data_IF_593345307753
#
_entry.id   IF_593345307753
#
_cell.length_a   1.000
_cell.length_b   1.000
_cell.length_c   1.000
_cell.angle_alpha   90.00
_cell.angle_beta   90.00
_cell.angle_gamma   90.00
#
_symmetry.space_group_name_H-M   'P 1'
#
loop_
_entity.id
_entity.type
_entity.pdbx_description
1 polymer ?
#
# COMPACT_ATOMS: atom_id res chain seq x y z
N UNK A 1 11.80 -63.54 47.19
CA UNK A 1 10.51 -62.99 48.38
C UNK A 1 10.58 -61.38 48.19
N UNK A 2 9.60 -60.67 48.15
CA UNK A 2 8.43 -60.86 48.36
C UNK A 2 7.24 -59.52 47.40
N UNK A 3 6.01 -60.52 47.04
CA UNK A 3 5.20 -59.89 46.26
C UNK A 3 4.57 -58.68 46.92
N UNK A 4 3.96 -57.17 46.48
CA UNK A 4 3.22 -56.61 46.66
C UNK A 4 2.56 -56.20 45.17
N UNK A 5 0.97 -56.43 44.52
CA UNK A 5 0.26 -55.81 44.79
C UNK A 5 0.27 -54.49 43.51
N UNK A 6 -0.35 -54.15 42.45
CA UNK A 6 -0.95 -53.45 41.44
C UNK A 6 -1.71 -52.91 41.97
N UNK A 7 -2.54 -51.77 42.17
CA UNK A 7 -3.49 -51.35 42.66
C UNK A 7 -3.89 -50.23 41.02
N UNK A 8 -4.42 -50.52 40.62
CA UNK A 8 -4.83 -49.87 39.89
C UNK A 8 -6.21 -48.55 39.92
N UNK A 9 -5.43 -47.32 39.39
CA UNK A 9 -6.66 -45.92 39.86
C UNK A 9 -7.08 -46.05 38.98
N UNK A 10 -8.39 -45.67 38.72
CA UNK A 10 -8.99 -45.17 37.60
C UNK A 10 -9.27 -43.75 37.70
N UNK A 11 -8.94 -43.05 36.70
CA UNK A 11 -9.02 -41.68 36.30
C UNK A 11 -10.20 -41.28 35.87
N UNK A 12 -11.37 -40.86 36.43
CA UNK A 12 -12.58 -40.84 35.38
C UNK A 12 -11.57 -38.90 35.12
N UNK A 13 -12.17 -38.64 33.35
CA UNK A 13 -11.99 -37.72 33.10
C UNK A 13 -13.16 -36.93 33.13
N UNK A 14 -13.57 -35.89 33.52
CA UNK A 14 -15.18 -35.53 33.33
C UNK A 14 -14.35 -34.45 32.23
N UNK A 15 -15.15 -34.75 31.27
CA UNK A 15 -15.42 -33.72 30.42
C UNK A 15 -16.20 -32.41 30.75
N UNK A 16 -15.12 -31.44 30.88
CA UNK A 16 -15.63 -29.83 31.28
C UNK A 16 -16.16 -29.17 29.65
N UNK A 17 -17.06 -29.49 28.96
CA UNK A 17 -17.52 -28.21 28.82
C UNK A 17 -17.71 -27.16 29.00
N UNK A 18 -16.58 -26.43 28.01
CA UNK A 18 -16.30 -24.85 27.97
C UNK A 18 -17.52 -24.70 27.50
N UNK A 19 -18.35 -24.10 27.80
CA UNK A 19 -19.47 -23.25 26.63
C UNK A 19 -18.88 -22.03 26.62
N UNK A 20 -18.29 -21.90 25.11
CA UNK A 20 -18.17 -20.55 23.97
C UNK A 20 -18.80 -19.77 24.56
N UNK A 21 -18.91 -18.85 25.64
CA UNK A 21 -19.63 -17.72 25.50
C UNK A 21 -19.32 -16.94 24.51
N UNK A 22 -20.47 -16.82 23.43
CA UNK A 22 -20.46 -16.18 22.07
C UNK A 22 -20.52 -14.95 22.80
N UNK A 23 -19.31 -13.69 22.45
CA UNK A 23 -19.02 -12.53 22.80
C UNK A 23 -20.34 -11.72 22.06
N UNK A 24 -21.10 -11.02 23.06
CA UNK A 24 -22.07 -10.18 22.30
C UNK A 24 -21.17 -9.07 21.53
N UNK A 25 -21.34 -9.10 20.27
CA UNK A 25 -20.88 -8.22 19.33
C UNK A 25 -21.61 -6.99 19.82
N UNK A 26 -20.96 -6.14 20.30
CA UNK A 26 -21.71 -4.56 19.78
C UNK A 26 -22.44 -4.11 19.00
N UNK A 27 -23.02 -3.25 18.99
CA UNK A 27 -23.93 -2.59 17.97
C UNK A 27 -23.75 -2.20 16.66
N UNK A 28 -23.87 -2.65 16.01
CA UNK A 28 -23.13 -2.37 14.66
C UNK A 28 -22.84 -0.68 14.71
N UNK A 29 -21.74 -0.15 13.99
CA UNK A 29 -21.08 1.22 13.63
C UNK A 29 -22.12 1.53 12.66
N UNK A 30 -22.70 2.62 13.44
CA UNK A 30 -23.43 3.92 11.92
C UNK A 30 -22.95 3.83 10.79
N UNK A 31 -23.22 3.38 9.53
CA UNK A 31 -23.19 3.53 8.56
C UNK A 31 -22.88 4.26 7.81
N UNK A 32 -21.69 4.39 6.63
CA UNK A 32 -21.70 6.00 6.58
C UNK A 32 -22.24 6.04 5.04
N UNK A 33 -22.41 7.07 4.43
CA UNK A 33 -23.55 7.69 3.54
C UNK A 33 -22.74 8.33 2.29
N UNK A 34 -21.77 7.03 1.82
CA UNK A 34 -21.24 7.05 0.25
C UNK A 34 -21.76 7.77 -0.34
N UNK A 35 -22.84 8.52 -0.52
CA UNK A 35 -23.92 9.37 -1.74
C UNK A 35 -22.88 11.01 -1.57
N UNK A 36 -22.34 10.87 -0.33
CA UNK A 36 -22.18 12.45 -0.24
C UNK A 36 -20.58 12.49 -0.02
N UNK A 37 -20.48 13.21 -0.95
CA UNK A 37 -18.97 13.64 -1.76
C UNK A 37 -18.13 14.22 -0.25
N UNK A 38 -18.20 14.73 0.71
CA UNK A 38 -17.74 14.87 1.82
C UNK A 38 -17.32 13.60 2.66
N UNK A 39 -17.75 12.24 2.14
CA UNK A 39 -17.23 10.87 2.60
C UNK A 39 -15.83 10.30 1.79
N UNK A 40 -15.26 11.15 0.65
CA UNK A 40 -14.63 10.76 -0.30
C UNK A 40 -13.14 11.60 -0.50
N UNK A 41 -12.15 11.48 -0.66
CA UNK A 41 -11.17 12.35 -0.32
C UNK A 41 -10.85 12.71 -1.90
N UNK A 42 -11.11 11.89 -3.07
CA UNK A 42 -10.66 11.88 -3.99
C UNK A 42 -12.30 11.01 -4.42
N UNK A 43 -12.37 12.05 -5.52
CA UNK A 43 -13.90 12.05 -6.53
C UNK A 43 -13.85 12.55 -7.62
N UNK A 44 -13.10 12.13 -8.78
CA UNK A 44 -13.03 13.05 -10.08
C UNK A 44 -14.28 13.48 -10.27
N UNK A 45 -13.96 14.84 -10.68
CA UNK A 45 -14.96 15.92 -11.36
C UNK A 45 -16.54 16.34 -9.79
N UNK A 46 -16.04 16.24 -8.51
CA UNK A 46 -16.86 16.73 -7.60
C UNK A 46 -16.27 17.60 -7.01
N UNK A 47 -16.74 18.72 -6.38
CA UNK A 47 -16.09 19.58 -5.57
C UNK A 47 -15.32 18.98 -4.23
N UNK A 48 -14.31 19.89 -3.64
CA UNK A 48 -13.57 19.10 -3.02
C UNK A 48 -12.21 18.08 -2.88
N UNK A 49 -12.60 17.94 -4.89
CA UNK A 49 -11.57 16.59 -4.82
C UNK A 49 -10.17 17.03 -4.59
N UNK A 50 -9.64 16.19 -3.68
CA UNK A 50 -8.47 16.64 -2.93
C UNK A 50 -7.58 15.71 -4.03
N UNK A 51 -7.85 14.88 -4.80
CA UNK A 51 -6.61 14.82 -6.45
C UNK A 51 -6.20 15.97 -7.05
N UNK A 52 -7.59 16.92 -7.36
CA UNK A 52 -7.17 17.51 -8.18
C UNK A 52 -6.17 18.75 -8.27
N UNK A 53 -4.96 18.42 -8.06
CA UNK A 53 -3.97 19.50 -6.95
C UNK A 53 -2.45 19.10 -8.62
N UNK A 54 -1.73 19.91 -7.93
CA UNK A 54 -0.59 20.62 -8.69
C UNK A 54 0.39 19.24 -8.40
N UNK A 55 0.86 18.12 -9.39
CA UNK A 55 1.89 17.06 -9.26
C UNK A 55 3.15 17.63 -10.01
N UNK A 56 3.29 18.91 -10.56
CA UNK A 56 4.21 19.46 -10.72
C UNK A 56 5.95 19.17 -10.35
N UNK A 57 6.82 18.10 -11.26
CA UNK A 57 8.00 17.62 -10.55
C UNK A 57 9.66 18.29 -11.07
N UNK A 58 10.34 18.43 -10.12
CA UNK A 58 12.00 18.63 -10.44
C UNK A 58 12.51 17.84 -11.15
N UNK A 59 13.12 17.26 -12.19
CA UNK A 59 14.09 16.37 -12.86
C UNK A 59 15.14 17.40 -12.43
N UNK A 60 16.04 16.05 -11.41
CA UNK A 60 17.76 16.44 -10.95
C UNK A 60 18.42 15.46 -11.52
N UNK A 61 19.02 15.82 -13.31
CA UNK A 61 20.20 14.58 -13.84
C UNK A 61 21.32 14.58 -12.74
N UNK A 62 22.18 13.37 -13.05
CA UNK A 62 23.63 13.61 -12.62
C UNK A 62 24.41 14.82 -12.64
N UNK A 63 24.39 15.34 -13.48
CA UNK A 63 25.21 16.86 -13.73
C UNK A 63 24.78 17.66 -12.47
N UNK A 64 23.54 17.49 -11.73
CA UNK A 64 22.92 18.61 -10.99
C UNK A 64 22.03 19.70 -11.60
N UNK A 65 21.99 19.52 -13.33
CA UNK A 65 20.85 19.87 -14.22
C UNK A 65 19.39 19.99 -14.08
N UNK A 66 18.70 21.10 -13.75
CA UNK A 66 16.92 20.85 -13.58
C UNK A 66 16.64 21.24 -14.97
N UNK A 67 15.05 20.27 -14.68
CA UNK A 67 13.97 20.55 -15.64
C UNK A 67 12.48 20.33 -15.02
N UNK A 68 11.62 21.07 -15.56
CA UNK A 68 10.42 20.93 -14.78
C UNK A 68 9.75 19.90 -15.66
N UNK A 69 8.80 19.29 -15.28
CA UNK A 69 8.33 18.43 -15.52
C UNK A 69 6.56 18.10 -15.87
N UNK A 70 6.04 18.82 -16.24
CA UNK A 70 4.45 19.21 -15.93
C UNK A 70 3.37 18.25 -15.64
N UNK A 71 2.47 17.79 -14.77
CA UNK A 71 1.47 17.18 -14.43
C UNK A 71 -0.07 17.75 -15.26
N UNK A 72 -0.76 16.53 -15.62
CA UNK A 72 -1.78 16.92 -16.27
C UNK A 72 -2.87 15.92 -16.05
N UNK A 73 -3.39 15.75 -15.20
CA UNK A 73 -4.77 14.91 -15.08
C UNK A 73 -5.60 14.80 -16.42
N UNK A 74 -6.69 13.63 -16.44
CA UNK A 74 -7.22 13.66 -17.82
C UNK A 74 -8.73 12.76 -16.93
N UNK A 75 -9.69 14.05 -16.64
CA UNK A 75 -10.89 13.50 -16.27
C UNK A 75 -11.53 12.42 -17.26
N UNK A 76 -11.33 12.06 -18.23
CA UNK A 76 -12.06 11.38 -19.08
C UNK A 76 -11.10 10.23 -19.12
N UNK A 77 -10.09 10.13 -18.76
CA UNK A 77 -9.37 8.94 -18.83
C UNK A 77 -10.65 7.47 -18.75
N UNK A 78 -10.07 6.09 -19.71
CA UNK A 78 -11.19 5.46 -19.75
C UNK A 78 -11.25 4.52 -19.37
N UNK A 79 -10.57 4.46 -18.04
CA UNK A 79 -10.95 3.37 -16.99
C UNK A 79 -11.13 3.93 -14.93
N UNK A 80 -10.99 3.61 -14.40
CA UNK A 80 -10.65 4.06 -12.65
C UNK A 80 -9.84 3.48 -11.94
N UNK A 81 -9.49 4.13 -11.06
CA UNK A 81 -8.71 3.69 -10.27
C UNK A 81 -9.46 3.63 -8.84
N UNK A 82 -9.63 3.16 -8.15
CA UNK A 82 -9.91 2.78 -6.49
C UNK A 82 -9.17 2.82 -5.32
N UNK A 83 -8.83 3.67 -4.45
CA UNK A 83 -7.42 3.76 -3.64
C UNK A 83 -8.07 3.61 -2.27
N UNK A 84 -7.48 2.71 -1.60
CA UNK A 84 -7.71 2.56 0.01
C UNK A 84 -5.80 2.96 0.43
N UNK A 85 -5.83 4.07 1.32
CA UNK A 85 -5.09 4.87 2.04
C UNK A 85 -4.08 3.90 3.00
N UNK A 86 -2.88 3.80 3.45
CA UNK A 86 -2.79 3.61 4.62
C UNK A 86 -2.98 4.22 6.08
N UNK A 87 -2.26 3.51 6.81
CA UNK A 87 -2.65 4.39 8.64
C UNK A 87 -1.96 5.78 8.42
N UNK A 88 -2.41 6.69 8.22
CA UNK A 88 -1.69 8.16 8.42
C UNK A 88 -2.37 8.84 9.53
N UNK A 89 -4.08 8.93 10.04
CA UNK A 89 -4.37 9.60 11.09
C UNK A 89 -4.10 10.13 12.23
N UNK A 90 -4.02 10.85 13.10
CA UNK A 90 -3.11 10.94 14.05
C UNK A 90 -4.44 11.20 15.07
N UNK A 91 -6.10 11.47 14.56
CA UNK A 91 -7.24 10.91 15.70
C UNK A 91 -6.39 10.07 16.97
N UNK A 92 -7.12 10.69 18.28
CA UNK A 92 -6.87 10.52 19.52
C UNK A 92 -7.21 9.28 19.45
N UNK A 93 -8.42 8.47 19.07
CA UNK A 93 -8.95 7.15 19.08
C UNK A 93 -7.88 6.31 17.97
N UNK A 94 -8.96 5.07 18.85
CA UNK A 94 -8.58 3.65 17.96
C UNK A 94 -8.50 3.59 16.36
N UNK A 95 -9.98 4.36 16.04
CA UNK A 95 -10.17 4.61 14.62
C UNK A 95 -9.88 6.24 14.49
N UNK A 96 -9.59 6.76 13.10
CA UNK A 96 -10.27 7.66 12.65
C UNK A 96 -11.60 8.45 13.08
N UNK A 97 -11.98 9.19 12.81
CA UNK A 97 -13.10 9.63 12.32
C UNK A 97 -13.42 9.89 10.64
N UNK A 98 -14.16 10.27 10.11
CA UNK A 98 -14.75 10.85 8.58
C UNK A 98 -14.62 11.70 8.25
N UNK A 99 -13.36 12.60 9.04
CA UNK A 99 -13.30 14.16 8.36
C UNK A 99 -11.84 13.73 7.99
N UNK A 100 -11.21 14.71 6.84
CA UNK A 100 -9.85 14.65 5.91
C UNK A 100 -8.74 15.62 6.70
N UNK A 101 -8.26 15.00 7.10
CA UNK A 101 -6.94 16.63 7.75
C UNK A 101 -5.73 16.43 6.81
N UNK A 102 -4.79 17.41 7.58
CA UNK A 102 -3.63 16.75 6.60
C UNK A 102 -2.93 16.02 5.50
N UNK A 103 -3.09 14.92 6.86
CA UNK A 103 -2.60 13.74 6.64
C UNK A 103 -3.04 12.60 5.85
N UNK A 104 -4.59 12.60 5.76
CA UNK A 104 -5.35 12.59 4.60
C UNK A 104 -4.72 12.85 3.27
N UNK A 105 -5.12 14.09 3.06
CA UNK A 105 -4.52 14.73 1.79
C UNK A 105 -3.53 14.80 1.78
N UNK A 106 -2.43 14.85 2.49
CA UNK A 106 -1.17 14.38 2.02
C UNK A 106 -0.74 12.91 1.75
N UNK A 107 -1.28 12.20 1.79
CA UNK A 107 -1.35 10.71 1.49
C UNK A 107 -1.62 10.72 0.10
N UNK A 108 -2.74 11.38 -0.13
CA UNK A 108 -3.84 11.24 -1.55
C UNK A 108 -2.52 11.86 -2.72
N UNK A 109 -2.32 13.04 -2.25
CA UNK A 109 -1.05 14.03 -3.07
C UNK A 109 0.54 13.28 -3.12
N UNK A 110 0.82 12.30 -2.16
CA UNK A 110 2.02 11.43 -2.38
C UNK A 110 1.68 9.90 -3.05
N UNK A 111 0.36 9.72 -3.17
CA UNK A 111 0.58 8.29 -3.61
C UNK A 111 -0.16 8.22 -4.70
N UNK A 112 -1.49 8.76 -4.62
CA UNK A 112 -2.63 8.58 -5.79
C UNK A 112 -2.45 9.60 -6.68
N UNK A 113 -2.37 11.04 -6.31
CA UNK A 113 -2.93 11.91 -7.47
C UNK A 113 -2.38 12.20 -8.73
N UNK A 114 -1.44 11.44 -9.12
CA UNK A 114 -0.45 11.16 -10.47
C UNK A 114 -0.89 10.43 -11.23
N UNK A 115 -1.80 9.00 -10.79
CA UNK A 115 -2.55 7.98 -11.34
C UNK A 115 -4.07 8.88 -12.06
N UNK A 116 -4.38 9.85 -12.02
CA UNK A 116 -5.35 11.08 -12.10
C UNK A 116 -5.01 11.14 -13.78
N UNK A 117 -3.54 11.14 -14.80
CA UNK A 117 -3.25 11.21 -16.02
C UNK A 117 -3.98 9.67 -16.30
N UNK A 118 -4.02 8.67 -16.32
CA UNK A 118 -4.52 7.83 -16.41
C UNK A 118 -5.61 6.73 -16.07
N UNK A 119 -6.90 7.72 -15.37
CA UNK A 119 -7.85 6.75 -14.61
C UNK A 119 -8.36 7.81 -13.82
N UNK A 120 -9.58 7.86 -14.20
CA UNK A 120 -10.94 8.39 -12.76
C UNK A 120 -10.43 8.05 -11.47
N UNK A 121 -10.10 9.23 -10.68
CA UNK A 121 -9.73 8.59 -9.03
C UNK A 121 -11.08 9.01 -8.18
N UNK A 122 -11.16 7.65 -7.17
CA UNK A 122 -11.95 7.05 -6.38
C UNK A 122 -11.26 7.03 -4.78
N UNK A 123 -11.31 7.85 -3.92
CA UNK A 123 -10.53 7.74 -2.60
C UNK A 123 -11.51 8.20 -1.41
N UNK A 124 -12.38 6.57 -0.95
CA UNK A 124 -13.08 7.08 0.26
C UNK A 124 -12.09 7.30 1.61
N UNK A 125 -13.36 8.13 2.01
CA UNK A 125 -12.60 8.06 3.27
C UNK A 125 -13.22 6.42 4.14
N UNK A 126 -12.41 6.57 5.13
CA UNK A 126 -12.77 5.25 6.13
C UNK A 126 -11.81 5.75 7.44
N UNK A 127 -13.02 5.14 8.22
CA UNK A 127 -12.48 5.08 9.75
C UNK A 127 -11.14 4.17 9.74
N UNK A 128 -10.04 4.58 9.66
CA UNK A 128 -8.88 3.63 9.51
C UNK A 128 -8.27 3.24 10.83
N UNK A 129 -7.74 1.89 11.58
CA UNK A 129 -6.84 2.56 12.72
C UNK A 129 -5.95 3.68 12.86
N UNK A 130 -5.79 3.94 13.66
CA UNK A 130 -5.17 5.18 13.70
C UNK A 130 -3.19 4.86 13.84
N UNK A 131 -2.63 6.35 13.75
CA UNK A 131 -1.49 6.11 14.51
C UNK A 131 -1.00 6.26 15.48
N UNK A 132 -1.98 6.89 16.13
CA UNK A 132 -1.90 6.82 17.59
C UNK A 132 -2.51 5.52 18.13
N UNK A 133 -2.93 4.95 17.60
CA UNK A 133 -3.43 3.22 18.09
C UNK A 133 -2.44 2.35 17.96
N UNK A 134 -2.01 2.91 16.67
CA UNK A 134 -0.26 2.21 16.63
C UNK A 134 0.92 2.07 16.90
N UNK A 135 1.14 3.01 17.56
CA UNK A 135 2.06 3.87 18.31
C UNK A 135 1.88 3.12 19.63
N UNK A 136 0.90 3.34 20.24
CA UNK A 136 0.11 2.57 21.76
C UNK A 136 0.46 0.59 21.78
N UNK A 137 0.09 0.70 20.61
CA UNK A 137 0.62 -0.88 20.01
C UNK A 137 2.15 -1.50 20.47
N UNK A 138 2.81 -0.85 19.73
CA UNK A 138 4.04 -0.76 19.90
C UNK A 138 4.87 -0.44 21.06
N UNK A 139 3.79 0.80 21.73
CA UNK A 139 4.85 0.69 23.11
C UNK A 139 4.20 0.32 24.30
N UNK A 140 3.30 -0.86 24.04
CA UNK A 140 2.38 -1.25 25.32
C UNK A 140 1.16 -0.56 26.18
N UNK A 141 1.16 0.55 25.14
CA UNK A 141 0.44 1.59 26.11
C UNK A 141 -0.96 0.79 25.70
N UNK A 142 -2.46 0.95 26.99
CA UNK A 142 -3.49 0.64 26.57
C UNK A 142 -4.26 1.98 25.98
N UNK A 143 -5.30 1.43 24.93
CA UNK A 143 -6.14 2.45 24.29
C UNK A 143 -7.71 1.91 24.98
N UNK A 144 -8.64 3.01 25.29
CA UNK A 144 -9.82 2.53 25.22
C UNK A 144 -10.73 2.04 23.68
N UNK A 145 -11.23 0.41 24.31
CA UNK A 145 -11.41 -0.14 23.03
C UNK A 145 -12.94 -0.05 23.03
N UNK A 146 -13.72 0.84 23.89
CA UNK A 146 -14.98 0.79 24.08
C UNK A 146 -15.83 1.16 22.44
N UNK A 147 -16.65 0.14 22.14
CA UNK A 147 -17.74 0.71 20.89
C UNK A 147 -16.34 0.55 19.81
N UNK A 148 -15.55 -0.03 20.10
CA UNK A 148 -14.71 -0.50 18.98
C UNK A 148 -14.65 -1.65 18.52
N UNK A 149 -14.80 -1.82 16.93
CA UNK A 149 -14.96 -3.44 16.12
C UNK A 149 -13.98 -3.02 15.35
N UNK A 150 -13.26 -4.41 15.33
CA UNK A 150 -11.98 -4.83 14.20
C UNK A 150 -12.87 -4.86 12.63
N UNK A 151 -13.65 -5.14 12.55
CA UNK A 151 -14.35 -5.14 11.18
C UNK A 151 -14.66 -3.85 11.01
N UNK A 152 -15.00 -2.54 11.54
CA UNK A 152 -15.53 -1.27 11.11
C UNK A 152 -14.76 -0.81 9.85
N UNK A 153 -13.16 -0.64 10.04
CA UNK A 153 -12.73 -0.35 8.55
C UNK A 153 -12.79 -1.27 6.99
N UNK A 154 -12.98 -2.66 7.51
CA UNK A 154 -13.54 -3.43 6.21
C UNK A 154 -14.91 -2.89 5.94
N UNK A 155 -15.91 -2.89 6.36
CA UNK A 155 -16.97 -2.88 6.36
C UNK A 155 -17.15 -1.07 5.65
N UNK A 156 -16.38 -0.08 5.99
CA UNK A 156 -16.36 1.03 5.63
C UNK A 156 -16.16 1.01 4.15
N UNK A 157 -14.64 0.33 3.68
CA UNK A 157 -14.39 0.29 2.62
C UNK A 157 -15.17 -0.86 1.58
N UNK A 158 -15.89 -1.65 2.22
CA UNK A 158 -16.54 -2.60 1.03
C UNK A 158 -17.82 -1.87 0.69
N UNK A 159 -18.41 -0.65 2.38
CA UNK A 159 -19.58 -0.13 1.49
C UNK A 159 -19.16 1.25 0.86
N UNK A 160 -17.91 1.65 0.71
CA UNK A 160 -17.95 2.56 -0.40
C UNK A 160 -17.65 1.54 -2.04
N UNK A 161 -16.94 0.78 -1.92
CA UNK A 161 -16.45 -0.17 -2.71
C UNK A 161 -18.11 -0.71 -3.84
N UNK A 162 -19.27 -0.63 -2.85
CA UNK A 162 -20.54 -1.63 -3.25
C UNK A 162 -21.21 0.01 -3.79
N UNK A 163 -20.98 1.48 -3.09
CA UNK A 163 -21.40 2.55 -3.50
C UNK A 163 -20.51 2.92 -5.11
N UNK A 164 -19.52 2.72 -5.31
CA UNK A 164 -19.30 2.96 -6.43
C UNK A 164 -19.19 2.05 -7.39
N UNK A 165 -19.20 0.79 -7.41
CA UNK A 165 -19.40 -0.07 -8.55
C UNK A 165 -21.49 -0.36 -8.57
N UNK A 166 -21.81 0.42 -8.01
CA UNK A 166 -23.33 0.77 -8.02
C UNK A 166 -23.96 1.69 -8.95
N UNK A 167 -23.30 3.08 -8.35
CA UNK A 167 -23.84 4.46 -8.99
C UNK A 167 -22.78 5.09 -9.88
N UNK A 168 -21.48 4.38 -9.80
CA UNK A 168 -19.78 5.46 -10.16
C UNK A 168 -19.23 5.01 -11.26
N UNK A 169 -18.96 3.21 -11.03
CA UNK A 169 -17.92 2.52 -12.32
C UNK A 169 -18.59 2.30 -13.30
N UNK A 170 -20.29 2.66 -13.82
CA UNK A 170 -20.58 2.11 -14.86
C UNK A 170 -20.27 1.45 -16.02
N UNK A 171 -20.06 0.14 -15.08
CA UNK A 171 -19.49 -1.21 -16.02
C UNK A 171 -17.36 -0.58 -16.53
N UNK A 172 -17.12 0.37 -16.22
CA UNK A 172 -15.68 0.90 -16.70
C UNK A 172 -15.11 -0.38 -15.86
N UNK A 173 -13.57 -0.28 -16.60
CA UNK A 173 -12.68 -1.44 -15.98
C UNK A 173 -12.20 -0.15 -14.63
N UNK A 174 -11.29 -1.40 -13.51
CA UNK A 174 -11.24 -0.35 -12.34
C UNK A 174 -9.64 -0.84 -11.99
N UNK A 175 -8.69 -0.25 -11.79
CA UNK A 175 -7.17 -0.76 -10.99
C UNK A 175 -7.57 -0.68 -9.04
N UNK A 176 -7.56 -1.21 -8.89
CA UNK A 176 -7.20 -1.31 -6.63
C UNK A 176 -6.20 -0.98 -6.93
N UNK A 177 -5.97 -0.20 -6.16
CA UNK A 177 -4.83 0.57 -5.26
C UNK A 177 -5.27 0.67 -3.90
N UNK A 178 -3.89 -0.38 -3.46
CA UNK A 178 -3.84 0.40 -1.75
C UNK A 178 -1.94 0.37 -1.42
N UNK A 179 -2.25 0.69 -0.04
CA UNK A 179 -0.46 0.79 0.88
C UNK A 179 -1.26 0.61 2.49
N UNK A 180 0.13 -0.35 2.53
CA UNK A 180 0.05 -0.76 4.64
C UNK A 180 -1.38 -1.35 4.68
N UNK A 181 -2.13 -0.51 5.56
CA UNK A 181 -3.80 -0.74 5.93
C UNK A 181 -4.35 -1.28 4.85
N UNK A 182 -4.18 -0.11 4.13
CA UNK A 182 -5.21 -0.35 3.05
C UNK A 182 -5.34 -1.23 1.73
N UNK A 183 -3.72 -1.73 1.76
CA UNK A 183 -3.05 -2.88 0.97
C UNK A 183 -4.00 -4.15 1.69
N UNK A 184 -3.63 -4.28 2.75
CA UNK A 184 -4.68 -5.14 3.49
C UNK A 184 -6.06 -5.21 3.70
N UNK A 185 -6.54 -4.22 3.54
CA UNK A 185 -8.17 -4.16 3.58
C UNK A 185 -8.51 -4.34 1.79
N UNK A 186 -8.15 -3.83 0.93
CA UNK A 186 -8.14 -4.62 -0.28
C UNK A 186 -7.65 -5.92 -0.77
N UNK A 187 -6.86 -6.81 0.16
CA UNK A 187 -6.60 -8.09 0.20
C UNK A 187 -7.59 -8.77 0.64
N UNK A 188 -8.34 -8.16 1.58
CA UNK A 188 -9.78 -9.10 2.27
C UNK A 188 -11.15 -8.77 1.06
N UNK A 189 -11.25 -7.60 0.18
CA UNK A 189 -12.24 -7.21 -0.48
C UNK A 189 -11.76 -8.26 -1.89
N UNK A 190 -10.74 -8.12 -2.09
CA UNK A 190 -10.48 -9.19 -3.73
C UNK A 190 -10.70 -10.12 -3.22
N UNK A 191 -10.29 -10.98 -1.93
CA UNK A 191 -10.21 -11.97 -1.46
C UNK A 191 -11.82 -12.79 -1.27
N UNK A 192 -12.70 -11.88 -1.10
CA UNK A 192 -14.04 -12.51 -0.56
C UNK A 192 -15.27 -12.02 -1.39
N UNK A 193 -14.80 -10.62 -1.94
CA UNK A 193 -15.90 -9.75 -2.99
C UNK A 193 -15.55 -10.06 -4.47
N UNK A 194 -14.54 -10.06 -4.83
CA UNK A 194 -13.73 -10.31 -6.25
C UNK A 194 -13.35 -11.68 -7.01
N UNK A 195 -11.96 -11.89 -6.13
CA UNK A 195 -11.75 -13.13 -6.95
C UNK A 195 -12.95 -14.45 -7.53
N UNK A 196 -12.78 -15.32 -8.42
CA UNK A 196 -13.74 -16.41 -8.70
C UNK A 196 -15.40 -15.48 -8.90
N UNK A 197 -15.59 -14.06 -8.53
CA UNK A 197 -16.87 -13.73 -9.09
C UNK A 197 -17.10 -12.82 -10.03
N UNK A 198 -18.09 -12.49 -10.44
CA UNK A 198 -18.64 -12.05 -12.16
C UNK A 198 -17.64 -10.63 -11.77
N UNK A 199 -17.82 -9.24 -11.01
CA UNK A 199 -17.14 -8.12 -10.82
C UNK A 199 -15.79 -8.26 -11.19
N UNK A 200 -14.65 -9.51 -11.20
CA UNK A 200 -13.55 -9.56 -11.46
C UNK A 200 -13.18 -9.71 -13.14
N UNK A 201 -14.50 -9.99 -13.54
CA UNK A 201 -13.98 -8.84 -15.06
C UNK A 201 -13.81 -7.75 -15.22
N UNK A 202 -14.35 -6.97 -14.31
CA UNK A 202 -13.97 -5.37 -14.61
C UNK A 202 -12.67 -4.71 -13.99
N UNK A 203 -12.33 -5.63 -13.14
CA UNK A 203 -11.19 -5.61 -12.49
C UNK A 203 -9.57 -5.80 -13.46
N UNK A 204 -9.22 -4.65 -13.98
CA UNK A 204 -8.15 -3.95 -14.44
C UNK A 204 -6.44 -4.81 -14.47
N UNK A 205 -6.71 -4.28 -12.99
CA UNK A 205 -5.35 -5.06 -12.29
C UNK A 205 -5.53 -4.17 -10.41
N UNK A 206 -4.73 -5.19 -9.73
CA UNK A 206 -4.46 -4.40 -8.51
C UNK A 206 -2.95 -4.19 -8.27
N UNK A 207 -2.52 -3.13 -7.36
CA UNK A 207 -1.46 -2.62 -7.23
C UNK A 207 -1.68 -2.70 -5.67
N UNK A 208 -0.92 -3.33 -4.78
CA UNK A 208 -0.57 -3.57 -3.47
C UNK A 208 0.47 -3.41 -2.46
N UNK A 209 0.78 -2.05 -2.17
CA UNK A 209 2.32 -1.59 -1.73
C UNK A 209 2.32 -2.03 -0.38
N UNK A 210 3.24 -2.33 0.55
CA UNK A 210 3.65 -2.44 1.73
C UNK A 210 2.69 -3.64 2.35
N UNK A 211 2.99 -4.71 2.04
CA UNK A 211 1.98 -6.00 2.09
C UNK A 211 2.39 -6.84 2.33
N UNK A 212 2.04 -8.09 2.81
CA UNK A 212 2.15 -9.66 2.62
C UNK A 212 1.54 -10.27 1.79
N UNK A 213 1.13 -9.92 0.57
CA UNK A 213 0.27 -10.98 0.20
C UNK A 213 0.73 -12.33 -0.15
N UNK A 214 -0.03 -13.20 0.52
CA UNK A 214 1.18 -14.44 0.43
C UNK A 214 0.93 -15.29 -1.17
N UNK A 215 1.66 -15.91 -1.57
CA UNK A 215 1.91 -16.55 -2.52
C UNK A 215 1.71 -18.44 -1.86
N UNK A 216 1.28 -19.17 -2.61
CA UNK A 216 1.72 -20.39 -2.90
C UNK A 216 3.27 -20.45 -3.24
N UNK A 217 4.64 -21.56 -2.19
CA UNK A 217 5.22 -21.75 -3.03
C UNK A 217 5.85 -22.17 -3.86
N UNK A 218 6.74 -21.52 -5.26
CA UNK A 218 6.84 -22.08 -6.40
C UNK A 218 5.11 -21.48 -7.11
N UNK A 219 4.47 -20.57 -7.08
CA UNK A 219 3.28 -20.25 -7.79
C UNK A 219 3.35 -18.62 -7.51
N UNK A 220 2.52 -18.50 -8.42
CA UNK A 220 2.17 -17.27 -8.82
C UNK A 220 0.88 -16.44 -8.50
N UNK A 221 0.01 -17.03 -7.59
CA UNK A 221 -1.15 -17.63 -6.90
C UNK A 221 -1.06 -18.04 -5.34
N UNK A 222 -2.04 -17.67 -5.11
CA UNK A 222 -2.09 -18.44 -3.28
C UNK A 222 -3.09 -17.72 -2.40
N UNK A 223 -3.18 -16.65 -1.78
CA UNK A 223 -4.51 -16.27 -1.11
C UNK A 223 -5.59 -15.63 -2.41
N UNK A 224 -4.99 -15.36 -3.19
CA UNK A 224 -5.93 -15.11 -4.34
C UNK A 224 -6.02 -16.47 -5.35
N UNK A 225 -6.83 -16.92 -5.68
CA UNK A 225 -6.55 -18.46 -6.61
C UNK A 225 -6.86 -18.09 -8.38
N UNK A 226 -7.50 -17.19 -8.55
CA UNK A 226 -7.56 -16.78 -9.77
C UNK A 226 -7.07 -15.28 -10.50
N UNK A 227 -6.45 -14.40 -9.77
CA UNK A 227 -5.72 -13.47 -9.53
C UNK A 227 -3.95 -13.83 -9.52
N UNK A 228 -3.44 -13.88 -10.81
CA UNK A 228 -2.11 -14.14 -10.83
C UNK A 228 -1.11 -12.47 -10.65
N UNK A 229 0.06 -13.16 -10.00
CA UNK A 229 0.97 -11.87 -10.04
C UNK A 229 1.23 -10.85 -11.43
N UNK A 230 0.76 -10.20 -11.80
CA UNK A 230 1.15 -9.20 -12.83
C UNK A 230 2.85 -9.97 -13.64
N UNK A 231 3.08 -9.96 -14.87
CA UNK A 231 4.50 -10.84 -15.38
C UNK A 231 4.58 -10.03 -16.64
N UNK A 232 3.87 -9.21 -16.86
CA UNK A 232 4.25 -7.77 -17.99
C UNK A 232 3.14 -6.44 -17.86
N UNK A 233 3.65 -5.72 -18.51
CA UNK A 233 3.43 -4.44 -18.32
C UNK A 233 1.86 -4.07 -19.10
N UNK A 234 1.28 -5.05 -19.54
CA UNK A 234 0.15 -4.70 -20.09
C UNK A 234 -0.54 -6.06 -20.05
N UNK A 235 -0.56 -6.78 -19.08
CA UNK A 235 -1.09 -7.78 -18.52
C UNK A 235 -2.18 -7.32 -17.67
N UNK A 236 -3.55 -7.77 -17.78
CA UNK A 236 -4.87 -7.50 -17.07
C UNK A 236 -5.65 -8.57 -16.25
N UNK A 237 -6.06 -8.18 -15.38
CA UNK A 237 -6.34 -9.40 -14.15
C UNK A 237 -5.41 -9.96 -13.18
N UNK A 238 -4.19 -9.37 -12.99
CA UNK A 238 -3.66 -9.84 -12.02
C UNK A 238 -3.16 -8.62 -11.14
N UNK A 239 -2.08 -9.00 -9.53
CA UNK A 239 -1.98 -8.42 -8.75
C UNK A 239 -0.39 -7.50 -8.91
N UNK A 240 0.23 -6.54 -8.94
CA UNK A 240 1.44 -6.06 -8.43
C UNK A 240 1.54 -5.67 -6.92
N UNK A 241 2.32 -6.56 -6.14
CA UNK A 241 2.38 -6.22 -4.71
C UNK A 241 3.80 -6.33 -4.29
N UNK A 242 4.34 -5.94 -3.60
CA UNK A 242 5.80 -5.71 -2.99
C UNK A 242 5.99 -4.95 -1.64
N UNK A 243 6.73 -4.68 -0.88
CA UNK A 243 7.45 -4.45 0.50
C UNK A 243 8.67 -4.41 -0.11
N UNK A 244 9.22 -2.85 -0.09
CA UNK A 244 10.83 -2.40 -0.63
C UNK A 244 11.72 -2.49 0.34
N UNK A 245 12.82 -2.74 0.58
CA UNK A 245 14.03 -2.63 1.67
C UNK A 245 15.14 -2.15 0.84
N UNK A 246 16.36 -1.19 1.08
CA UNK A 246 17.62 -0.91 1.03
C UNK A 246 18.13 -2.39 0.33
N UNK A 247 19.41 -2.54 -0.22
CA UNK A 247 20.05 -3.88 -0.66
C UNK A 247 20.57 -3.65 0.37
N UNK A 248 21.91 -2.28 0.88
CA UNK A 248 22.23 -1.95 2.40
C UNK A 248 21.40 -2.54 3.41
N UNK A 249 20.21 -2.47 4.01
CA UNK A 249 19.66 -2.84 5.13
C UNK A 249 18.71 -3.63 4.66
N UNK A 250 19.22 -5.02 4.49
CA UNK A 250 18.09 -5.87 4.51
C UNK A 250 16.63 -6.40 5.47
N UNK A 251 15.74 -6.51 5.39
CA UNK A 251 14.83 -7.21 6.06
C UNK A 251 15.25 -8.03 7.45
N UNK A 252 15.66 -7.71 8.90
CA UNK A 252 16.00 -8.04 9.70
C UNK A 252 14.66 -9.21 10.36
N UNK A 253 14.97 -10.13 10.87
CA UNK A 253 14.14 -11.23 11.29
C UNK A 253 13.01 -10.85 11.62
N UNK A 254 12.71 -10.17 12.66
CA UNK A 254 11.74 -9.35 13.13
C UNK A 254 10.95 -8.16 12.42
N UNK A 255 11.13 -7.98 10.85
CA UNK A 255 10.80 -7.74 9.91
C UNK A 255 8.78 -7.27 10.06
N UNK A 256 8.27 -5.91 9.55
CA UNK A 256 6.78 -6.25 9.35
C UNK A 256 6.83 -6.77 8.46
N UNK A 257 7.22 -6.87 6.79
CA UNK A 257 7.48 -6.95 5.55
C UNK A 257 8.16 -8.20 5.06
N UNK A 258 7.80 -8.64 4.03
CA UNK A 258 8.86 -9.20 2.99
C UNK A 258 8.47 -10.93 3.43
N UNK A 259 7.69 -11.39 4.18
CA UNK A 259 7.60 -12.74 4.73
C UNK A 259 5.82 -13.10 4.94
N UNK A 260 5.46 -14.17 4.66
CA UNK A 260 4.03 -14.79 4.40
C UNK A 260 4.24 -15.94 5.52
N UNK A 261 3.60 -16.99 5.72
CA UNK A 261 3.07 -17.83 6.39
C UNK A 261 4.32 -19.26 6.03
N UNK A 262 4.26 -20.16 6.51
CA UNK A 262 4.36 -21.57 6.52
C UNK A 262 4.20 -21.85 5.19
N UNK A 263 5.28 -22.53 4.08
CA UNK A 263 5.26 -22.49 2.91
C UNK A 263 4.59 -22.11 2.00
N UNK A 264 4.36 -20.38 2.17
CA UNK A 264 4.21 -19.46 1.31
C UNK A 264 5.28 -18.74 1.64
N UNK A 265 5.51 -17.03 0.66
CA UNK A 265 5.99 -16.49 0.23
C UNK A 265 5.50 -15.39 -0.03
N UNK A 266 5.98 -14.02 0.58
CA UNK A 266 5.26 -13.08 0.23
C UNK A 266 5.40 -12.12 -1.29
N UNK A 267 4.35 -11.78 -1.48
CA UNK A 267 4.35 -11.46 -3.06
C UNK A 267 5.52 -10.66 -3.44
N UNK A 268 6.26 -10.17 -4.58
CA UNK A 268 6.76 -9.66 -5.12
C UNK A 268 7.14 -9.44 -6.72
N UNK A 269 6.14 -8.22 -6.82
CA UNK A 269 6.52 -7.92 -8.60
C UNK A 269 6.95 -6.60 -8.68
N UNK A 270 8.48 -6.59 -9.13
CA UNK A 270 9.14 -5.38 -9.39
C UNK A 270 7.93 -4.37 -10.57
N UNK A 271 7.86 -2.71 -10.34
CA UNK A 271 7.07 -2.29 -11.03
C UNK A 271 8.15 -1.77 -12.72
N UNK A 272 9.01 -1.83 -11.81
CA UNK A 272 10.10 -1.23 -12.99
C UNK A 272 10.91 -2.70 -14.02
N UNK A 273 10.43 -3.48 -13.85
CA UNK A 273 10.22 -4.88 -14.98
C UNK A 273 9.40 -5.89 -14.17
N UNK A 274 8.69 -6.17 -14.60
CA UNK A 274 7.21 -7.34 -14.07
C UNK A 274 7.73 -8.61 -14.64
N UNK A 275 8.80 -8.67 -15.22
CA UNK A 275 8.80 -10.05 -15.94
C UNK A 275 9.74 -11.05 -14.64
N UNK A 276 9.31 -12.19 -14.48
CA UNK A 276 9.97 -12.75 -13.29
C UNK A 276 11.58 -12.79 -12.86
N UNK A 277 12.23 -12.04 -11.86
CA UNK A 277 13.48 -11.87 -11.58
C UNK A 277 13.71 -10.75 -12.56
N UNK A 278 12.97 -9.62 -12.84
CA UNK A 278 13.32 -8.25 -13.30
C UNK A 278 13.97 -7.10 -13.40
N UNK A 279 15.44 -6.93 -13.04
CA UNK A 279 16.08 -5.83 -12.68
C UNK A 279 15.51 -4.34 -13.91
N UNK A 280 15.32 -3.11 -12.90
CA UNK A 280 14.74 -2.32 -13.83
C UNK A 280 14.81 -0.60 -13.16
N UNK A 281 15.29 0.62 -13.72
CA UNK A 281 15.22 1.71 -12.77
C UNK A 281 13.77 2.18 -12.21
N UNK A 282 14.09 2.83 -11.48
CA UNK A 282 12.79 3.33 -10.92
C UNK A 282 12.55 4.94 -11.19
N UNK A 283 11.44 5.18 -12.05
CA UNK A 283 11.37 6.32 -12.35
C UNK A 283 10.49 6.86 -10.57
N UNK A 284 11.00 7.30 -9.73
CA UNK A 284 10.82 7.66 -8.72
C UNK A 284 10.33 9.15 -8.64
N UNK A 285 8.97 9.59 -7.95
CA UNK A 285 8.67 11.02 -7.43
C UNK A 285 8.82 11.05 -5.62
N UNK A 286 9.66 11.52 -5.56
CA UNK A 286 10.51 11.90 -4.15
C UNK A 286 9.44 13.05 -3.57
N UNK A 287 8.71 13.43 -2.79
CA UNK A 287 8.21 14.30 -1.92
C UNK A 287 9.47 14.72 -1.77
N UNK A 288 8.97 16.95 -1.98
CA UNK A 288 10.01 17.45 -2.20
C UNK A 288 9.79 18.10 -0.11
N UNK A 289 9.37 17.72 0.66
CA UNK A 289 8.86 17.90 1.70
C UNK A 289 9.15 16.98 2.77
N UNK A 290 8.52 17.75 3.64
CA UNK A 290 7.89 16.56 5.07
C UNK A 290 7.22 15.47 4.42
N UNK A 291 8.14 14.30 4.89
CA UNK A 291 6.72 13.23 4.53
C UNK A 291 5.46 12.46 5.04
N UNK A 292 4.82 11.97 4.61
CA UNK A 292 3.59 11.38 4.82
C UNK A 292 3.25 11.67 6.21
N UNK A 293 4.34 10.53 6.62
CA UNK A 293 4.63 10.02 8.65
C UNK A 293 5.40 10.81 9.00
N UNK A 294 5.56 11.64 9.95
CA UNK A 294 6.35 12.45 10.99
C UNK A 294 7.50 11.64 10.83
N UNK A 295 8.54 11.38 9.83
CA UNK A 295 9.93 10.93 10.11
C UNK A 295 11.11 12.14 10.65
N UNK A 296 11.25 12.15 11.45
CA UNK A 296 12.49 13.05 12.06
C UNK A 296 13.92 12.65 11.25
N UNK A 297 13.57 12.47 9.92
CA UNK A 297 14.49 12.16 8.61
C UNK A 297 14.77 13.62 8.07
N UNK A 298 15.86 14.35 8.29
CA UNK A 298 16.77 15.71 7.86
C UNK A 298 15.93 15.05 6.25
N UNK A 299 16.12 16.70 5.77
CA UNK A 299 15.10 16.89 4.55
C UNK A 299 16.97 16.62 3.49
N UNK A 300 16.32 15.29 2.93
CA UNK A 300 17.45 15.95 1.43
C UNK A 300 17.64 17.33 1.05
N UNK A 301 18.97 17.41 0.52
CA UNK A 301 19.32 18.35 -0.37
C UNK A 301 19.89 17.67 -1.87
N UNK A 302 18.89 17.97 -2.91
CA UNK A 302 19.14 17.46 -4.10
C UNK A 302 20.40 17.62 -4.89
N UNK A 303 20.79 18.69 -4.87
CA UNK A 303 22.24 19.02 -5.11
C UNK A 303 23.22 19.99 -4.14
N UNK A 304 24.22 19.56 -4.36
CA UNK A 304 25.34 19.97 -3.73
C UNK A 304 25.39 21.81 -4.04
N UNK A 305 25.04 22.53 -2.68
CA UNK A 305 25.15 23.86 -2.77
C UNK A 305 23.98 24.54 -3.54
N UNK A 306 23.31 23.84 -3.49
CA UNK A 306 21.58 24.90 -4.25
C UNK A 306 20.48 24.54 -3.36
N UNK A 307 19.78 25.74 -2.99
CA UNK A 307 18.67 25.82 -2.58
C UNK A 307 17.76 24.31 -2.98
N UNK A 308 16.71 23.92 -2.24
CA UNK A 308 15.76 22.43 -2.80
C UNK A 308 14.96 23.48 -3.70
N UNK A 309 14.58 22.81 -5.25
CA UNK A 309 13.41 23.14 -5.69
C UNK A 309 11.90 23.44 -5.13
N UNK A 310 11.26 24.29 -5.95
CA UNK A 310 10.08 24.69 -5.39
C UNK A 310 9.03 23.70 -5.59
N UNK A 311 8.97 23.12 -6.47
CA UNK A 311 8.28 21.93 -6.64
C UNK A 311 7.80 20.75 -5.90
N UNK A 312 6.39 20.34 -5.52
CA UNK A 312 5.87 19.05 -4.35
C UNK A 312 6.87 18.07 -4.65
N UNK A 313 7.51 17.94 -6.02
CA UNK A 313 8.03 16.52 -6.42
C UNK A 313 9.57 16.75 -6.66
N UNK A 314 10.13 15.49 -6.62
CA UNK A 314 11.60 15.62 -7.17
C UNK A 314 11.88 14.44 -7.66
N UNK A 315 12.53 14.33 -8.84
CA UNK A 315 12.60 12.87 -9.47
C UNK A 315 13.86 13.24 -9.79
N UNK A 316 14.74 11.97 -9.54
CA UNK A 316 16.19 11.65 -9.67
C UNK A 316 16.45 10.73 -10.72
N UNK A 317 16.73 10.77 -11.56
CA UNK A 317 16.40 9.49 -13.21
C UNK A 317 18.07 9.02 -12.95
N UNK A 318 18.13 7.89 -13.29
CA UNK A 318 19.40 6.77 -12.80
C UNK A 318 19.59 6.06 -11.25
N UNK A 319 19.60 7.20 -10.67
CA UNK A 319 19.41 7.18 -9.14
C UNK A 319 19.30 6.00 -8.24
N UNK A 320 18.15 5.66 -8.61
CA UNK A 320 17.65 4.20 -8.38
C UNK A 320 17.26 2.94 -9.16
N UNK A 321 17.43 2.01 -8.30
CA UNK A 321 17.03 0.59 -9.24
C UNK A 321 16.78 -0.06 -8.59
N UNK A 322 15.86 -1.70 -9.08
CA UNK A 322 15.59 -2.77 -7.65
C UNK A 322 15.20 -3.92 -8.63
N UNK A 323 14.95 -4.80 -7.77
CA UNK A 323 14.79 -6.02 -8.55
C UNK A 323 13.89 -6.73 -6.86
N UNK A 324 13.42 -8.30 -7.60
CA UNK A 324 13.02 -8.67 -6.61
C UNK A 324 13.80 -10.27 -6.34
N UNK A 325 14.03 -9.86 -4.84
CA UNK A 325 14.36 -10.72 -4.22
C UNK A 325 14.53 -12.24 -3.51
N UNK A 326 14.67 -13.18 -3.44
CA UNK A 326 14.47 -13.85 -1.94
C UNK A 326 15.68 -14.21 -1.48
N UNK A 327 15.78 -13.45 -0.13
CA UNK A 327 16.61 -14.08 0.78
C UNK A 327 16.84 -14.19 2.24
N UNK A 328 17.16 -15.08 2.69
CA UNK A 328 17.09 -15.22 4.49
C UNK A 328 15.38 -15.93 4.84
N UNK A 329 14.84 -16.25 3.58
CA UNK A 329 12.80 -16.44 4.02
C UNK A 329 12.48 -15.48 3.92
N UNK A 330 12.93 -14.21 3.37
CA UNK A 330 11.95 -13.28 3.34
C UNK A 330 12.02 -12.99 1.62
N UNK A 331 10.53 -12.46 1.08
CA UNK A 331 10.65 -11.67 -0.77
C UNK A 331 10.03 -10.47 -0.20
N UNK A 332 11.39 -9.47 -1.41
CA UNK A 332 10.73 -7.79 -1.61
C UNK A 332 11.81 -7.70 -2.54
N UNK A 333 10.85 -6.43 -2.56
CA UNK A 333 11.70 -5.21 -4.03
C UNK A 333 12.84 -5.08 -2.73
N UNK A 334 13.99 -5.03 -3.65
CA UNK A 334 15.42 -4.60 -3.33
C UNK A 334 15.41 -3.65 -4.02
N UNK A 335 15.98 -2.62 -3.14
CA UNK A 335 16.12 -1.25 -3.79
C UNK A 335 17.78 -0.82 -3.59
N UNK A 336 18.12 -0.33 -4.87
CA UNK A 336 19.33 -0.03 -4.59
C UNK A 336 19.62 1.29 -5.09
N UNK A 337 20.75 2.38 -4.18
CA UNK A 337 20.43 3.55 -4.59
C UNK A 337 21.93 3.86 -5.34
N UNK A 338 22.32 4.28 -6.74
CA UNK A 338 23.47 4.75 -7.69
C UNK A 338 23.69 5.43 -6.96
N UNK A 339 24.02 6.04 -5.68
CA UNK A 339 25.19 7.26 -5.25
C UNK A 339 26.54 7.28 -6.28
N UNK A 340 26.82 8.65 -6.93
CA UNK A 340 28.11 9.05 -7.16
C UNK A 340 28.77 10.13 -6.24
N UNK A 341 30.01 10.15 -5.62
CA UNK A 341 30.21 11.34 -5.04
C UNK A 341 30.86 12.23 -6.12
N UNK A 342 31.31 11.84 -6.98
CA UNK A 342 31.63 12.84 -8.37
C UNK A 342 31.09 13.29 -8.87
N UNK A 343 29.23 13.52 -8.96
CA UNK A 343 28.58 14.12 -9.54
C UNK A 343 28.12 15.04 -8.58
N UNK A 344 27.08 16.38 -8.56
CA UNK A 344 27.13 17.20 -7.50
C UNK A 344 25.32 16.85 -6.96
N UNK A 345 24.74 16.05 -7.58
CA UNK A 345 23.35 15.05 -7.05
C UNK A 345 23.53 14.32 -6.14
N UNK A 346 22.58 14.72 -5.20
CA UNK A 346 22.23 13.91 -3.62
C UNK A 346 22.84 11.95 -4.23
N UNK A 347 22.99 11.90 -3.21
CA UNK A 347 23.96 10.15 -3.06
C UNK A 347 22.76 9.08 -2.08
N UNK A 348 22.02 9.92 -1.96
CA UNK A 348 21.45 8.87 -1.06
C UNK A 348 19.28 9.69 -1.51
N UNK A 349 18.49 8.82 -0.55
CA UNK A 349 17.05 9.01 -0.49
C UNK A 349 16.86 9.22 1.06
N UNK A 350 15.38 9.77 1.52
CA UNK A 350 14.75 9.57 2.20
C UNK A 350 13.69 8.72 2.48
N UNK A 351 13.57 8.05 3.48
CA UNK A 351 11.84 6.78 3.16
C UNK A 351 12.11 5.92 4.20
N UNK A 352 13.62 5.58 5.45
CA UNK A 352 13.30 5.03 5.88
C UNK A 352 12.33 5.28 7.22
N UNK A 353 12.29 4.41 8.35
CA UNK A 353 11.48 4.96 9.10
C UNK A 353 12.59 5.32 10.33
N UNK A 354 12.73 6.39 11.01
CA UNK A 354 13.77 6.32 11.93
C UNK A 354 13.08 6.86 13.68
N UNK A 355 13.53 6.47 14.33
CA UNK A 355 12.99 6.68 16.01
C UNK A 355 14.38 6.28 16.46
N UNK A 356 14.28 7.22 17.64
CA UNK A 356 15.31 7.36 18.61
C UNK A 356 16.32 7.90 17.55
N UNK A 357 16.99 8.59 16.18
CA UNK A 357 17.70 9.15 15.68
C UNK A 357 18.42 7.60 15.01
N UNK A 358 17.69 6.04 15.22
CA UNK A 358 18.36 5.48 14.60
C UNK A 358 17.30 4.49 13.28
N UNK A 359 18.02 4.16 12.10
CA UNK A 359 16.55 3.60 11.49
C UNK A 359 16.22 2.08 11.89
N UNK A 360 14.74 2.18 11.94
CA UNK A 360 14.30 1.13 12.15
C UNK A 360 13.67 -0.01 10.73
N UNK A 361 14.79 -1.23 10.55
CA UNK A 361 15.20 -1.70 9.25
C UNK A 361 13.94 -2.83 9.28
N UNK A 362 13.19 -2.80 10.23
CA UNK A 362 11.81 -3.62 10.54
C UNK A 362 10.84 -2.96 9.23
N UNK A 363 10.80 -1.65 8.95
CA UNK A 363 10.07 -1.17 8.09
C UNK A 363 10.53 -1.05 6.61
N UNK A 364 12.02 -1.49 6.53
CA UNK A 364 12.25 -1.46 5.33
C UNK A 364 12.06 0.62 4.68
N UNK A 365 11.81 0.65 3.53
CA UNK A 365 11.08 1.63 2.39
C UNK A 365 9.74 1.98 2.90
N UNK A 366 8.78 1.82 3.52
CA UNK A 366 7.40 1.25 3.86
C UNK A 366 6.79 2.75 3.33
N UNK A 367 7.60 3.95 4.13
CA UNK A 367 6.81 4.87 3.91
C UNK A 367 6.85 5.60 2.01
N UNK A 368 7.78 5.23 1.26
CA UNK A 368 7.63 5.80 0.21
C UNK A 368 7.86 4.72 -0.66
N UNK A 369 7.06 3.21 -0.78
CA UNK A 369 6.98 2.13 -1.49
C UNK A 369 6.23 2.92 -2.97
N UNK A 370 5.45 3.60 -2.59
CA UNK A 370 5.05 3.93 -3.52
C UNK A 370 5.49 4.86 -4.39
N UNK A 371 6.29 5.83 -3.89
CA UNK A 371 6.80 7.22 -4.30
C UNK A 371 8.29 6.91 -5.32
N UNK A 372 9.11 5.44 -4.80
CA UNK A 372 9.93 5.36 -5.40
C UNK A 372 9.74 4.17 -6.53
N UNK A 373 8.69 4.08 -7.26
CA UNK A 373 8.28 3.53 -8.76
C UNK A 373 6.77 4.40 -9.24
N UNK A 374 6.76 5.40 -8.64
CA UNK A 374 5.40 5.98 -9.11
C UNK A 374 5.08 5.94 -10.65
N UNK A 375 5.92 6.46 -11.34
CA UNK A 375 6.06 6.97 -12.54
C UNK A 375 5.63 5.45 -13.51
N UNK A 376 6.79 4.21 -12.84
CA UNK A 376 6.63 3.38 -13.56
C UNK A 376 5.22 2.27 -12.98
N UNK A 377 4.20 2.70 -11.91
CA UNK A 377 3.25 2.17 -12.16
C UNK A 377 2.42 3.07 -12.47
N UNK A 378 2.50 4.33 -12.92
CA UNK A 378 1.18 4.92 -14.15
C UNK A 378 1.85 4.72 -14.98
N UNK A 379 2.47 4.14 -15.82
CA UNK A 379 2.93 3.70 -17.29
C UNK A 379 2.19 2.16 -17.25
N UNK A 380 2.33 1.34 -16.11
CA UNK A 380 2.15 0.30 -16.54
C UNK A 380 0.46 0.22 -16.13
N UNK A 381 -0.34 1.13 -15.45
CA UNK A 381 -1.69 1.53 -15.88
C UNK A 381 -2.33 2.07 -16.75
N UNK A 382 -1.52 2.42 -17.48
CA UNK A 382 -1.64 3.19 -19.24
C UNK A 382 -1.63 1.76 -19.89
N UNK A 383 -0.53 1.12 -19.98
CA UNK A 383 -0.38 -0.21 -20.59
C UNK A 383 -1.56 -1.01 -20.44
N UNK A 384 -2.03 -1.30 -19.20
CA UNK A 384 -3.10 -1.95 -18.75
C UNK A 384 -4.53 -1.51 -19.07
N UNK A 385 -4.85 -0.06 -19.00
CA UNK A 385 -6.13 0.50 -20.14
C UNK A 385 -5.89 0.02 -20.97
N UNK A 386 -4.95 0.06 -21.99
CA UNK A 386 -4.95 0.21 -23.21
C UNK A 386 -5.67 -1.39 -23.75
N UNK A 387 -4.86 -2.50 -23.12
CA UNK A 387 -4.87 -4.17 -23.24
C UNK A 387 -6.18 -4.33 -22.92
N UNK A 388 -6.80 -3.66 -21.84
CA UNK A 388 -8.35 -4.26 -21.36
C UNK A 388 -9.21 -3.27 -22.10
N UNK A 389 -9.17 -2.12 -22.98
CA UNK A 389 -10.10 -1.86 -23.41
C UNK A 389 -9.92 -2.75 -24.71
N UNK A 390 -8.71 -3.05 -25.51
CA UNK A 390 -9.12 -3.68 -26.57
C UNK A 390 -9.56 -5.45 -26.45
N UNK A 391 -9.51 -5.89 -25.36
CA UNK A 391 -10.83 -7.09 -25.57
C UNK A 391 -11.77 -7.02 -24.90
N UNK A 392 -12.36 -5.41 -24.72
CA UNK A 392 -13.89 -4.98 -24.89
C UNK A 392 -14.38 -4.83 -25.90
N UNK A 393 -13.55 -4.97 -27.15
CA UNK A 393 -13.70 -4.81 -28.42
C UNK A 393 -14.14 -6.00 -29.12
#
# INVERSE_FOLDING_TARGET
>A
MSRTMLRALAVSAALAMAAGGAQAQGPASAKNDYSKPETWLCWTGKPGDACAIDMTTTVVKADGSESVEAFKADPKAPIDCFYVYPTVSNDPGVLSDMHADAEELGVVKAQLARFGSKCRIYAPLYRQFTLTALRARMTGKPMDMTGVRAETTYDDVLDAWNYYLAHENKGRGVVLIGHSQGSGLLTQLIAKEIDGKPVQAKVVSAILMGTRLPLDKGKDTGLFKSIPLCKSASQTGCVIAYASFRDTIPPPANSLFGKAGENQIAACANPANLAPGGKGEFHAYLSNGAQIASSSAPTVTWVKGKPNPKTPFVSVPGLLSGQCVEKNGFSYLEVHVAGNPADPRTDDINGDVVAGGQVNASWGLHLIDANLAMGNLVDIVGAESKAYLAKKK
#
